data_IF_238887482472
#
_entry.id   IF_238887482472
#
_cell.length_a   1.000
_cell.length_b   1.000
_cell.length_c   1.000
_cell.angle_alpha   90.00
_cell.angle_beta   90.00
_cell.angle_gamma   90.00
#
_symmetry.space_group_name_H-M   'P 1'
#
loop_
_entity.id
_entity.type
_entity.pdbx_description
1 polymer ?
#
# COMPACT_ATOMS: atom_id res chain seq x y z
N UNK A 1 16.07 -0.11 -7.94
CA UNK A 1 15.05 -0.10 -7.49
C UNK A 1 14.32 -1.52 -6.67
N UNK A 2 13.87 -1.87 -5.54
CA UNK A 2 13.53 -2.96 -4.82
C UNK A 2 11.95 -2.15 -5.05
N UNK A 3 11.47 -3.48 -5.66
CA UNK A 3 9.44 -2.99 -5.92
C UNK A 3 9.22 -4.64 -5.38
N UNK A 4 7.94 -4.28 -4.38
CA UNK A 4 7.29 -5.28 -3.73
C UNK A 4 5.68 -5.21 -3.16
N UNK A 5 5.61 -5.98 -3.00
CA UNK A 5 4.15 -6.10 -2.30
C UNK A 5 3.76 -6.84 -1.26
N UNK A 6 2.61 -6.84 -0.26
CA UNK A 6 2.78 -7.67 0.46
C UNK A 6 2.44 -9.26 0.25
N UNK A 7 1.92 -9.76 -1.20
CA UNK A 7 1.50 -10.89 -1.34
C UNK A 7 3.13 -11.55 -1.79
N UNK A 8 3.85 -10.76 -2.08
CA UNK A 8 5.34 -10.97 -2.44
C UNK A 8 6.12 -11.23 -1.15
N UNK A 9 6.08 -10.77 -0.26
CA UNK A 9 7.05 -11.00 0.91
C UNK A 9 6.25 -12.04 1.75
N UNK A 10 4.86 -12.34 1.97
CA UNK A 10 4.94 -13.29 2.55
C UNK A 10 5.22 -14.46 2.42
N UNK A 11 5.71 -15.41 3.34
CA UNK A 11 6.87 -17.02 3.17
C UNK A 11 7.85 -16.78 2.34
N UNK A 12 8.40 -15.80 2.44
CA UNK A 12 9.88 -15.23 2.04
C UNK A 12 10.82 -14.39 2.94
N UNK A 13 10.06 -13.22 2.96
CA UNK A 13 11.02 -12.36 3.96
C UNK A 13 10.00 -12.64 5.85
N UNK A 14 8.91 -12.84 5.66
CA UNK A 14 8.24 -13.07 6.60
C UNK A 14 6.61 -13.86 6.96
N UNK A 15 6.44 -15.08 7.53
CA UNK A 15 5.05 -15.47 8.21
C UNK A 15 3.90 -14.07 8.38
N UNK A 16 3.32 -14.75 7.63
CA UNK A 16 1.63 -13.80 7.89
C UNK A 16 1.38 -13.97 9.28
N UNK A 17 1.03 -12.77 10.21
CA UNK A 17 0.67 -13.34 11.26
C UNK A 17 -0.95 -13.72 11.69
N UNK A 18 -2.05 -13.48 10.41
CA UNK A 18 -3.16 -13.48 10.20
C UNK A 18 -3.95 -12.74 9.90
N UNK A 19 -5.02 -11.94 9.61
CA UNK A 19 -5.95 -10.92 9.18
C UNK A 19 -6.67 -9.87 10.13
N UNK A 20 -6.43 -10.38 11.28
CA UNK A 20 -6.89 -9.17 12.46
C UNK A 20 -6.02 -8.00 12.21
N UNK A 21 -6.37 -6.43 12.77
CA UNK A 21 -6.10 -5.52 12.65
C UNK A 21 -4.89 -5.34 13.18
N UNK A 22 -4.79 -6.47 14.51
CA UNK A 22 -3.32 -6.60 15.45
C UNK A 22 -2.26 -7.10 14.56
N UNK A 23 -2.59 -7.92 13.79
CA UNK A 23 -1.59 -9.30 13.07
C UNK A 23 -1.39 -7.65 11.92
N UNK A 24 -1.95 -7.49 10.89
CA UNK A 24 -2.35 -6.59 10.09
C UNK A 24 -0.86 -5.50 10.37
N UNK A 25 -1.22 -4.86 11.56
CA UNK A 25 -0.47 -3.96 12.15
C UNK A 25 0.80 -3.96 12.39
N UNK A 26 1.28 -5.71 12.75
CA UNK A 26 2.58 -5.83 13.46
C UNK A 26 3.40 -6.10 11.92
N UNK A 27 2.29 -7.02 10.97
CA UNK A 27 3.16 -7.21 9.99
C UNK A 27 3.45 -6.08 8.84
N UNK A 28 2.90 -5.23 8.71
CA UNK A 28 2.93 -4.03 7.83
C UNK A 28 4.35 -3.02 8.81
N UNK A 29 4.76 -3.27 10.01
CA UNK A 29 5.80 -2.68 10.91
C UNK A 29 6.96 -3.49 10.48
N UNK A 30 6.73 -4.16 10.72
CA UNK A 30 8.07 -5.29 10.05
C UNK A 30 8.20 -5.09 8.27
N UNK A 31 7.42 -5.12 7.11
CA UNK A 31 7.52 -5.00 6.26
C UNK A 31 8.34 -3.40 5.85
N UNK A 32 7.98 -2.34 6.79
CA UNK A 32 8.12 -0.84 6.69
C UNK A 32 9.63 -1.00 7.35
N UNK A 33 9.81 -1.44 8.28
CA UNK A 33 11.08 -1.22 8.96
C UNK A 33 12.21 -2.26 7.77
N UNK A 34 11.55 -3.23 7.32
CA UNK A 34 13.00 -3.73 5.59
C UNK A 34 12.75 -2.24 4.63
N UNK A 35 11.83 -1.81 4.38
CA UNK A 35 11.56 -1.01 3.48
C UNK A 35 12.90 0.63 4.23
N UNK A 36 12.44 0.66 5.36
CA UNK A 36 14.08 1.90 5.71
C UNK A 36 14.83 1.17 5.51
N UNK A 37 15.21 0.00 6.12
CA UNK A 37 16.57 -0.50 6.07
C UNK A 37 17.04 -0.61 4.77
N UNK A 38 16.51 -0.47 3.74
CA UNK A 38 17.11 -0.73 2.43
C UNK A 38 17.59 0.70 2.00
N UNK A 39 16.03 1.87 2.44
CA UNK A 39 16.79 2.93 2.09
C UNK A 39 17.73 3.77 2.49
N UNK A 40 18.14 3.11 3.82
CA UNK A 40 19.27 3.69 4.45
C UNK A 40 20.48 3.10 3.66
N UNK A 41 20.70 2.28 3.10
CA UNK A 41 21.68 1.58 2.38
C UNK A 41 21.68 1.87 0.87
N UNK A 42 20.75 3.46 0.37
CA UNK A 42 20.61 3.57 -0.87
C UNK A 42 19.91 3.13 -2.15
N UNK A 43 19.27 2.06 -1.44
CA UNK A 43 18.11 1.02 -2.30
C UNK A 43 17.05 1.79 -2.64
N UNK A 44 16.61 2.73 -3.53
CA UNK A 44 14.81 2.99 -3.62
C UNK A 44 13.95 2.09 -3.64
N UNK A 45 12.90 2.41 -2.73
CA UNK A 45 12.05 1.06 -2.29
C UNK A 45 10.35 1.67 -3.20
N UNK A 46 10.11 0.65 -3.88
CA UNK A 46 8.55 1.02 -3.83
C UNK A 46 7.69 0.01 -3.56
N UNK A 47 6.87 0.22 -2.10
CA UNK A 47 6.27 -1.37 -2.27
C UNK A 47 4.58 -0.79 -2.39
N UNK A 48 3.92 -2.12 -2.55
CA UNK A 48 2.32 -1.34 -2.93
C UNK A 48 1.97 -2.77 -1.38
N UNK A 49 0.85 -1.62 -0.77
CA UNK A 49 0.32 -1.97 0.55
C UNK A 49 -0.82 -1.43 1.11
N UNK A 50 -1.72 -2.19 1.32
CA UNK A 50 -3.18 -2.00 1.81
C UNK A 50 -2.67 -1.20 3.59
N UNK A 51 -2.21 -0.41 3.09
CA UNK A 51 -1.62 0.22 4.49
C UNK A 51 -2.31 1.35 4.86
N UNK A 52 -3.29 0.73 5.80
CA UNK A 52 -4.79 1.32 6.49
C UNK A 52 -4.84 2.30 7.31
N UNK A 53 -3.83 1.94 8.41
CA UNK A 53 -3.87 3.04 9.44
C UNK A 53 -2.96 3.89 10.02
N UNK A 54 -3.28 5.13 9.85
CA UNK A 54 -2.51 6.52 10.22
C UNK A 54 -1.29 6.24 11.27
N UNK A 55 -1.35 5.08 12.26
CA UNK A 55 -0.16 4.70 12.89
C UNK A 55 0.67 4.55 11.81
N UNK A 56 0.52 3.86 10.81
CA UNK A 56 1.79 2.93 9.97
C UNK A 56 2.37 4.34 9.13
N UNK A 57 1.28 5.12 8.50
CA UNK A 57 1.75 6.01 7.49
C UNK A 57 2.79 7.39 8.07
N UNK A 58 2.13 7.36 9.68
CA UNK A 58 3.11 8.25 10.26
C UNK A 58 4.66 8.51 11.01
N UNK A 59 4.54 6.44 11.16
CA UNK A 59 5.85 6.24 11.50
C UNK A 59 6.53 6.12 10.13
N UNK A 60 6.33 5.95 9.03
CA UNK A 60 6.78 5.73 7.86
C UNK A 60 7.42 7.62 7.55
N UNK A 61 6.57 8.22 7.18
CA UNK A 61 6.62 9.33 7.43
C UNK A 61 7.60 10.66 8.38
N UNK A 62 7.82 10.00 9.67
CA UNK A 62 9.13 10.03 10.52
C UNK A 62 9.86 9.58 10.70
N UNK A 63 10.40 8.66 9.85
CA UNK A 63 11.05 7.46 9.99
C UNK A 63 11.86 7.03 8.84
N UNK A 64 11.32 7.38 7.40
CA UNK A 64 12.07 6.82 6.46
C UNK A 64 12.70 8.34 5.32
N UNK A 65 13.64 8.75 4.90
CA UNK A 65 13.60 9.80 4.50
C UNK A 65 13.51 9.12 2.98
N UNK A 66 12.80 10.98 2.24
CA UNK A 66 12.37 11.17 0.82
C UNK A 66 11.25 10.02 0.92
N UNK A 67 10.70 9.64 2.20
CA UNK A 67 9.40 9.23 2.14
C UNK A 67 8.32 9.48 1.38
N UNK A 68 7.61 8.48 0.28
CA UNK A 68 6.54 9.90 -0.54
C UNK A 68 4.80 8.56 -1.02
N UNK A 69 4.08 8.96 0.12
CA UNK A 69 2.63 8.75 -0.21
C UNK A 69 2.10 8.56 -1.50
N UNK A 70 1.79 7.84 -2.13
CA UNK A 70 0.58 7.77 -3.30
C UNK A 70 -0.33 6.99 -2.77
N UNK A 71 -1.73 7.41 -2.81
CA UNK A 71 -3.13 7.25 -2.60
C UNK A 71 -3.63 6.30 -3.54
N UNK A 72 -3.97 5.74 -3.86
CA UNK A 72 -4.90 4.81 -5.05
C UNK A 72 -6.12 4.76 -4.82
N UNK A 73 -6.88 6.03 -4.66
CA UNK A 73 -8.45 5.66 -4.63
C UNK A 73 -9.28 4.97 -5.43
N UNK A 74 -10.16 4.29 -5.35
CA UNK A 74 -11.43 3.63 -6.19
C UNK A 74 -12.31 3.68 -5.55
N UNK A 75 -13.34 3.72 -6.01
CA UNK A 75 -14.88 3.88 -5.81
C UNK A 75 -15.37 2.07 -5.72
N UNK A 76 -16.38 2.17 -4.55
CA UNK A 76 -16.79 1.06 -4.33
C UNK A 76 -17.26 -0.01 -5.49
N UNK A 77 -18.03 1.03 -6.24
CA UNK A 77 -18.85 0.29 -7.50
C UNK A 77 -17.38 -0.36 -8.54
N UNK A 78 -16.43 0.55 -8.46
CA UNK A 78 -15.15 -0.49 -9.13
C UNK A 78 -14.32 -1.32 -8.96
N UNK A 79 -14.60 -1.66 -7.32
CA UNK A 79 -14.33 -2.18 -6.10
C UNK A 79 -15.03 -3.55 -6.86
N UNK A 80 -16.48 -3.39 -6.70
CA UNK A 80 -17.20 -4.39 -6.85
C UNK A 80 -17.08 -5.17 -8.19
N UNK A 81 -16.94 -4.68 -8.86
CA UNK A 81 -17.00 -4.44 -10.80
C UNK A 81 -15.71 -5.51 -11.09
N UNK A 82 -14.82 -5.22 -10.23
CA UNK A 82 -13.17 -5.62 -10.49
C UNK A 82 -13.07 -7.08 -9.33
N UNK A 83 -13.58 -7.02 -8.60
CA UNK A 83 -13.86 -7.81 -7.54
C UNK A 83 -12.87 -9.32 -7.20
N UNK A 84 -11.56 -8.85 -7.57
CA UNK A 84 -9.81 -9.22 -7.91
C UNK A 84 -10.02 -10.12 -6.52
N UNK A 85 -9.14 -11.46 -6.76
CA UNK A 85 -9.54 -12.45 -5.30
C UNK A 85 -10.92 -12.49 -5.24
N UNK A 86 -11.91 -12.37 -5.60
CA UNK A 86 -13.12 -12.94 -4.95
C UNK A 86 -13.86 -12.30 -3.74
N UNK A 87 -13.06 -11.01 -3.45
CA UNK A 87 -12.97 -10.71 -1.74
C UNK A 87 -14.66 -10.17 -1.10
N UNK A 88 -15.08 -9.44 -2.26
CA UNK A 88 -16.57 -9.02 -2.04
C UNK A 88 -18.12 -9.75 -2.41
N UNK A 89 -17.53 -10.52 -3.53
CA UNK A 89 -18.17 -11.72 -3.89
C UNK A 89 -18.68 -13.12 -3.17
N UNK A 90 -17.46 -13.69 -2.30
CA UNK A 90 -17.18 -14.88 -1.42
C UNK A 90 -17.25 -14.70 -0.34
N UNK A 91 -18.02 -13.50 0.60
CA UNK A 91 -18.09 -13.53 1.74
C UNK A 91 -17.58 -13.30 2.47
N UNK A 92 -15.86 -13.36 2.00
CA UNK A 92 -15.12 -13.25 3.20
C UNK A 92 -14.80 -12.34 3.88
N UNK A 93 -14.22 -13.08 5.18
CA UNK A 93 -14.62 -12.20 6.49
C UNK A 93 -12.94 -10.94 6.76
N UNK A 94 -12.92 -10.17 7.34
CA UNK A 94 -11.96 -9.44 7.86
C UNK A 94 -11.41 -8.43 6.76
N UNK A 95 -11.77 -8.15 5.48
CA UNK A 95 -11.80 -7.18 4.57
C UNK A 95 -11.70 -6.02 4.96
N UNK A 96 -10.64 -5.45 4.93
CA UNK A 96 -10.45 -4.18 5.18
C UNK A 96 -11.43 -2.91 4.18
N UNK A 97 -11.84 -2.29 4.87
CA UNK A 97 -12.77 -1.10 4.08
C UNK A 97 -14.37 -1.72 4.24
N UNK A 98 -14.40 -3.05 4.65
CA UNK A 98 -15.75 -4.35 4.57
C UNK A 98 -16.25 -4.20 6.56
N UNK A 99 -15.41 -4.83 6.72
CA UNK A 99 -15.49 -5.47 7.81
C UNK A 99 -14.26 -5.19 9.14
N UNK A 100 -13.44 -4.91 8.60
CA UNK A 100 -12.44 -3.86 9.48
C UNK A 100 -12.33 -2.45 8.91
N UNK A 101 -11.85 -1.87 10.08
CA UNK A 101 -12.11 -0.15 9.93
C UNK A 101 -10.35 0.33 9.21
N UNK A 102 -10.81 1.01 9.00
CA UNK A 102 -9.49 1.71 8.14
C UNK A 102 -9.34 3.42 8.18
N UNK A 103 -8.16 3.98 8.26
CA UNK A 103 -8.35 5.22 7.94
C UNK A 103 -7.67 5.53 6.85
N UNK A 104 -8.97 6.81 6.01
CA UNK A 104 -8.61 7.28 5.03
C UNK A 104 -6.98 8.52 5.01
N UNK A 105 -5.73 8.01 4.23
CA UNK A 105 -4.74 8.87 4.04
C UNK A 105 -5.62 10.27 4.36
N UNK A 106 -4.59 10.55 5.25
CA UNK A 106 -4.81 12.11 5.56
C UNK A 106 -4.39 13.47 4.79
N UNK A 107 -2.87 13.16 4.38
CA UNK A 107 -1.76 13.92 3.77
C UNK A 107 -0.78 13.13 3.01
N UNK A 108 -1.78 12.49 1.76
CA UNK A 108 -0.96 11.93 1.05
C UNK A 108 0.08 12.98 -0.03
N UNK A 109 1.27 12.29 -0.78
CA UNK A 109 1.47 13.25 -1.80
C UNK A 109 1.11 13.38 -2.95
N UNK A 110 0.31 12.26 -3.41
CA UNK A 110 -0.14 11.97 -4.70
C UNK A 110 -1.84 10.74 -4.14
N UNK A 111 -2.75 12.02 -4.80
CA UNK A 111 -3.85 11.11 -5.00
C UNK A 111 -4.20 10.54 -6.41
N UNK A 112 -4.35 9.13 -6.94
CA UNK A 112 -4.41 8.64 -7.86
C UNK A 112 -6.05 7.98 -7.95
N UNK A 113 -6.95 8.56 -8.53
CA UNK A 113 -8.53 8.30 -8.96
C UNK A 113 -8.45 7.22 -9.99
N UNK A 114 -8.54 6.00 -9.61
CA UNK A 114 -8.07 4.74 -10.51
C UNK A 114 -9.47 3.68 -10.64
N UNK A 115 -10.53 4.65 -11.12
CA UNK A 115 -11.36 4.39 -12.02
C UNK A 115 -11.65 3.74 -12.92
N UNK A 116 -10.88 3.72 -13.95
CA UNK A 116 -10.44 3.70 -15.43
C UNK A 116 -10.16 4.74 -16.07
N UNK A 117 -9.69 5.89 -15.64
CA UNK A 117 -9.93 7.22 -16.84
C UNK A 117 -8.56 7.10 -17.16
N UNK A 118 -7.12 6.78 -16.81
CA UNK A 118 -6.24 6.32 -17.01
C UNK A 118 -4.98 5.23 -16.80
N UNK A 119 -4.21 4.66 -18.06
CA UNK A 119 -3.89 3.25 -17.89
C UNK A 119 -2.88 3.33 -16.62
N UNK A 120 -2.10 2.28 -16.33
CA UNK A 120 -1.11 2.05 -15.53
C UNK A 120 0.45 2.84 -15.94
N UNK A 121 0.52 2.72 -17.19
CA UNK A 121 1.84 3.30 -17.63
C UNK A 121 1.68 4.96 -17.82
N UNK A 122 0.48 5.39 -18.01
CA UNK A 122 0.43 7.21 -18.02
C UNK A 122 0.46 7.23 -16.60
N UNK A 123 -0.55 6.20 -15.46
CA UNK A 123 -0.33 7.06 -14.24
C UNK A 123 0.94 6.97 -13.78
N UNK A 124 1.99 5.93 -14.19
CA UNK A 124 3.17 5.26 -14.00
C UNK A 124 4.32 6.88 -14.00
N UNK A 125 3.81 6.75 -15.51
CA UNK A 125 4.80 8.12 -16.27
C UNK A 125 4.86 9.75 -15.36
N UNK A 126 3.41 9.52 -15.09
CA UNK A 126 2.90 11.02 -14.24
C UNK A 126 3.81 11.00 -13.11
N UNK A 127 3.64 10.06 -12.34
CA UNK A 127 4.48 9.64 -10.87
C UNK A 127 5.82 10.09 -11.13
N UNK A 128 6.82 9.39 -11.95
CA UNK A 128 8.34 9.54 -12.22
C UNK A 128 8.17 10.67 -12.52
N UNK A 129 7.60 12.05 -13.37
CA UNK A 129 7.80 12.99 -13.49
C UNK A 129 7.78 13.94 -12.66
N UNK A 130 6.60 13.68 -11.67
CA UNK A 130 6.17 14.42 -10.42
C UNK A 130 7.36 14.07 -9.57
N UNK A 131 8.18 13.29 -9.51
CA UNK A 131 8.63 12.71 -8.21
C UNK A 131 10.35 12.86 -9.17
N UNK A 132 10.58 13.59 -9.89
CA UNK A 132 11.76 13.07 -10.67
C UNK A 132 12.86 11.82 -10.59
N UNK A 133 12.08 11.11 -11.08
CA UNK A 133 12.41 9.89 -10.62
C UNK A 133 13.22 9.47 -12.35
N UNK A 134 13.68 10.11 -13.33
CA UNK A 134 13.77 9.71 -14.50
C UNK A 134 14.98 10.77 -14.94
#
# INVERSE_FOLDING_TARGET
VFCTDGDAMDGVVFEPTGYSTAARLKDAKARFRLCRALAEQGIDVVICSISMYDEIRDWNRANIDNYKEIYIKVTWETLYRRDQKKLYSSGAKEVVGVDLPWDEPKMPDVVVENDDQETPEAIVARLEKLFGIV
#
